data_IF_142478996926
#
_entry.id   IF_142478996926
#
_cell.length_a   1.000
_cell.length_b   1.000
_cell.length_c   1.000
_cell.angle_alpha   90.00
_cell.angle_beta   90.00
_cell.angle_gamma   90.00
#
_symmetry.space_group_name_H-M   'P 1'
#
loop_
_entity.id
_entity.type
_entity.pdbx_description
1 polymer ?
#
# COMPACT_ATOMS: atom_id res chain seq x y z
N UNK A 1 -3.94 -11.78 17.53
CA UNK A 1 -4.07 -13.23 17.21
C UNK A 1 -3.67 -12.74 15.47
N UNK A 2 -3.18 -14.11 14.86
CA UNK A 2 -2.57 -13.92 13.78
C UNK A 2 -3.80 -15.05 12.92
N UNK A 3 -4.05 -14.63 11.56
CA UNK A 3 -4.26 -15.60 10.27
C UNK A 3 -3.18 -15.22 8.88
N UNK A 4 -2.80 -16.95 8.95
CA UNK A 4 -1.95 -16.95 8.15
C UNK A 4 -2.72 -17.88 7.08
N UNK A 5 -2.84 -17.66 5.41
CA UNK A 5 -3.30 -18.27 4.79
C UNK A 5 -2.68 -17.94 3.29
N UNK A 6 -1.51 -17.62 3.41
CA UNK A 6 -0.87 -17.83 2.40
C UNK A 6 -0.92 -18.75 1.19
N UNK A 7 -0.58 -18.29 -0.04
CA UNK A 7 -0.83 -19.40 -1.00
C UNK A 7 -1.34 -20.32 -1.22
N UNK A 8 -2.71 -20.23 -1.10
CA UNK A 8 -3.83 -20.29 -1.66
C UNK A 8 -4.74 -20.26 -3.17
N UNK A 9 -4.31 -20.69 -4.15
CA UNK A 9 -4.55 -19.87 -5.51
C UNK A 9 -5.94 -19.77 -5.33
N UNK A 10 -6.51 -20.92 -4.80
CA UNK A 10 -7.94 -20.93 -5.41
C UNK A 10 -8.96 -20.36 -4.07
N UNK A 11 -8.36 -19.64 -3.28
CA UNK A 11 -9.30 -18.72 -2.47
C UNK A 11 -9.26 -17.26 -2.67
N UNK A 12 -10.58 -17.18 -3.48
CA UNK A 12 -11.19 -16.12 -3.89
C UNK A 12 -11.36 -14.91 -2.97
N UNK A 13 -11.92 -15.51 -1.82
CA UNK A 13 -13.07 -14.73 -1.28
C UNK A 13 -12.77 -15.02 0.44
N UNK A 14 -11.86 -13.70 1.23
CA UNK A 14 -11.97 -13.81 2.87
C UNK A 14 -12.66 -12.63 3.47
N UNK A 15 -13.72 -13.46 4.25
CA UNK A 15 -14.38 -12.49 5.00
C UNK A 15 -14.01 -12.79 5.96
N UNK A 16 -13.71 -11.80 7.12
CA UNK A 16 -12.92 -11.65 8.61
C UNK A 16 -14.08 -10.42 8.90
N UNK A 17 -14.59 -9.84 8.50
CA UNK A 17 -15.69 -8.92 9.13
C UNK A 17 -16.17 -9.31 10.63
N UNK A 18 -16.64 -10.47 11.49
CA UNK A 18 -16.52 -10.98 12.82
C UNK A 18 -15.26 -11.15 13.92
N UNK A 19 -14.01 -10.86 13.30
CA UNK A 19 -12.78 -11.02 13.80
C UNK A 19 -12.08 -9.95 14.32
N UNK A 20 -12.67 -9.16 14.96
CA UNK A 20 -11.89 -7.93 15.55
C UNK A 20 -11.09 -7.96 15.84
N UNK A 21 -10.29 -9.18 16.92
CA UNK A 21 -8.90 -9.29 17.47
C UNK A 21 -8.44 -9.59 16.70
N UNK A 22 -8.31 -10.13 15.42
CA UNK A 22 -7.17 -9.94 14.48
C UNK A 22 -5.82 -9.04 14.35
N UNK A 23 -4.85 -10.00 14.88
CA UNK A 23 -3.93 -8.59 14.70
C UNK A 23 -2.93 -8.31 13.15
N UNK A 24 -2.96 -9.44 12.97
CA UNK A 24 -1.66 -9.64 11.54
C UNK A 24 -2.58 -10.90 10.62
N UNK A 25 -2.60 -10.29 9.31
CA UNK A 25 -3.42 -10.99 8.23
C UNK A 25 -2.01 -11.29 7.40
N UNK A 26 -1.58 -12.15 6.59
CA UNK A 26 -0.76 -12.58 5.99
C UNK A 26 -1.95 -13.66 5.15
N UNK A 27 -2.11 -13.23 3.49
CA UNK A 27 -2.62 -13.90 2.80
C UNK A 27 -2.45 -13.78 1.55
N UNK A 28 -0.91 -13.39 1.12
CA UNK A 28 -0.04 -12.96 0.26
C UNK A 28 -0.21 -13.92 -0.82
N UNK A 29 -0.07 -14.09 -2.20
CA UNK A 29 0.00 -15.19 -3.11
C UNK A 29 1.53 -15.09 -3.69
N UNK A 30 2.53 -16.21 -3.79
CA UNK A 30 3.35 -16.35 -4.43
C UNK A 30 3.83 -16.81 -5.70
N UNK A 31 3.48 -15.93 -6.36
CA UNK A 31 3.18 -16.15 -7.85
C UNK A 31 4.36 -17.15 -8.43
N UNK A 32 5.87 -16.70 -8.05
CA UNK A 32 7.06 -17.56 -8.67
C UNK A 32 7.24 -19.07 -8.49
N UNK A 33 6.65 -19.61 -7.47
CA UNK A 33 6.65 -20.90 -7.23
C UNK A 33 5.18 -21.97 -8.00
N UNK A 34 4.36 -21.54 -9.25
CA UNK A 34 3.89 -22.16 -9.77
C UNK A 34 3.49 -22.72 -11.00
N UNK A 35 4.20 -24.14 -10.95
CA UNK A 35 4.03 -24.76 -12.15
C UNK A 35 2.29 -25.11 -12.37
N UNK A 36 1.20 -24.65 -11.75
CA UNK A 36 -0.20 -24.64 -11.81
C UNK A 36 -0.51 -23.34 -13.07
N UNK A 37 -0.86 -24.03 -14.45
CA UNK A 37 -1.22 -23.25 -15.42
C UNK A 37 -2.58 -22.52 -15.22
N UNK A 38 -3.25 -23.15 -14.08
CA UNK A 38 -4.56 -22.97 -13.96
C UNK A 38 -4.40 -21.37 -12.08
N UNK A 39 -3.33 -21.17 -12.25
CA UNK A 39 -2.43 -20.64 -10.64
C UNK A 39 -2.62 -19.14 -11.58
N UNK A 40 -4.44 -18.40 -11.97
CA UNK A 40 -4.30 -17.41 -12.69
C UNK A 40 -4.85 -16.26 -11.79
N UNK A 41 -4.99 -16.67 -10.39
CA UNK A 41 -5.29 -15.28 -9.56
C UNK A 41 -5.19 -16.02 -7.89
N UNK A 42 -5.10 -14.98 -7.54
CA UNK A 42 -5.74 -14.93 -6.00
C UNK A 42 -6.79 -14.67 -5.57
N UNK A 43 -6.94 -13.86 -4.24
CA UNK A 43 -7.71 -13.30 -3.54
C UNK A 43 -8.53 -12.31 -4.14
N UNK A 44 -9.69 -12.43 -4.69
CA UNK A 44 -9.82 -11.14 -5.50
C UNK A 44 -11.38 -10.32 -4.20
N UNK A 45 -11.59 -10.57 -3.52
CA UNK A 45 -12.37 -9.93 -2.31
C UNK A 45 -11.57 -10.04 -0.70
N UNK A 46 -11.32 -9.29 0.26
CA UNK A 46 -11.58 -9.44 1.27
C UNK A 46 -12.56 -8.27 1.95
N UNK A 47 -13.31 -8.88 2.54
CA UNK A 47 -14.21 -8.08 3.88
C UNK A 47 -13.46 -7.94 5.42
N UNK A 48 -13.25 -6.78 5.39
CA UNK A 48 -12.41 -6.52 6.88
C UNK A 48 -13.75 -6.02 7.90
N UNK A 49 -13.42 -6.29 9.29
CA UNK A 49 -14.18 -5.54 10.41
C UNK A 49 -14.45 -4.01 9.84
N UNK A 50 -16.15 -3.93 9.98
CA UNK A 50 -16.37 -2.12 9.61
C UNK A 50 -16.27 -1.42 11.26
N UNK A 51 -15.87 -1.77 12.27
CA UNK A 51 -15.47 -1.07 13.36
C UNK A 51 -14.44 -2.16 14.18
N UNK A 52 -14.09 -1.42 15.38
CA UNK A 52 -13.26 -2.38 16.31
C UNK A 52 -12.16 -3.12 16.13
N UNK A 53 -11.68 -2.77 14.94
CA UNK A 53 -10.68 -4.25 14.75
C UNK A 53 -9.44 -3.56 14.83
N UNK A 54 -8.50 -4.55 15.96
CA UNK A 54 -7.16 -4.52 16.56
C UNK A 54 -6.21 -4.71 15.12
N UNK A 55 -6.21 -4.54 14.04
CA UNK A 55 -5.56 -5.59 13.15
C UNK A 55 -4.19 -4.22 12.44
N UNK A 56 -3.33 -4.62 12.72
CA UNK A 56 -2.16 -3.92 12.58
C UNK A 56 -1.20 -3.88 11.60
N UNK A 57 -1.38 -5.21 10.84
CA UNK A 57 -0.33 -5.69 9.70
C UNK A 57 -1.33 -6.49 8.61
N UNK A 58 -1.72 -6.05 7.24
CA UNK A 58 -2.08 -6.28 6.01
C UNK A 58 -0.69 -7.27 5.31
N UNK A 59 -0.40 -8.51 5.37
CA UNK A 59 0.28 -8.74 3.59
C UNK A 59 -0.43 -9.40 2.34
N UNK A 60 -1.03 -8.63 1.40
CA UNK A 60 -1.86 -9.30 0.85
C UNK A 60 -1.60 -9.11 -0.69
N UNK A 61 -0.20 -9.22 -0.97
CA UNK A 61 0.39 -8.90 -2.33
C UNK A 61 0.37 -10.26 -3.28
N UNK A 62 0.51 -10.01 -4.57
CA UNK A 62 0.28 -10.53 -5.44
C UNK A 62 -1.09 -11.99 -5.68
N UNK A 63 -2.00 -10.48 -5.35
CA UNK A 63 -3.16 -10.96 -5.28
C UNK A 63 -4.07 -10.33 -6.34
N UNK A 64 -5.35 -10.87 -6.63
CA UNK A 64 -6.31 -10.03 -8.02
C UNK A 64 -7.42 -8.95 -6.90
N UNK A 65 -7.03 -8.64 -5.67
CA UNK A 65 -7.93 -7.19 -4.97
C UNK A 65 -8.10 -6.26 -5.79
N UNK A 66 -9.38 -5.30 -5.91
CA UNK A 66 -9.38 -4.73 -6.95
C UNK A 66 -9.95 -3.42 -5.75
N UNK A 67 -10.09 -3.77 -5.04
CA UNK A 67 -11.18 -2.95 -3.97
C UNK A 67 -10.51 -3.16 -2.39
N UNK A 68 -10.65 -2.54 -1.57
CA UNK A 68 -10.54 -2.76 0.01
C UNK A 68 -10.65 -1.67 0.91
N UNK A 69 -11.83 -2.08 2.17
CA UNK A 69 -12.28 -1.25 2.89
C UNK A 69 -11.66 -1.21 4.55
N UNK A 70 -10.73 0.16 4.19
CA UNK A 70 -10.00 0.22 5.77
C UNK A 70 -10.40 1.08 7.30
N UNK A 71 -12.24 1.47 7.22
CA UNK A 71 -12.86 2.62 7.68
C UNK A 71 -12.51 2.26 9.25
N UNK A 72 -12.50 0.09 9.20
CA UNK A 72 -12.69 0.16 10.38
C UNK A 72 -11.46 -0.46 11.39
N UNK A 73 -10.16 -0.51 10.67
CA UNK A 73 -8.90 -0.52 10.78
C UNK A 73 -8.28 0.16 11.21
N UNK A 74 -8.40 1.10 12.50
CA UNK A 74 -7.62 2.33 12.72
C UNK A 74 -6.13 2.12 12.86
N UNK A 75 -6.01 1.11 13.78
CA UNK A 75 -4.67 0.44 14.17
C UNK A 75 -3.71 -0.13 12.92
N UNK A 76 -4.18 -0.02 12.14
CA UNK A 76 -3.26 -0.25 11.15
C UNK A 76 -1.99 0.35 10.44
N UNK A 77 -0.65 0.03 10.49
CA UNK A 77 0.34 -0.12 10.76
C UNK A 77 1.48 -0.14 9.32
N UNK A 78 0.92 -1.32 9.01
CA UNK A 78 1.73 -2.05 7.89
C UNK A 78 1.37 -2.68 6.98
N UNK A 79 0.60 -1.75 5.51
CA UNK A 79 0.25 -2.76 4.65
C UNK A 79 1.25 -2.88 3.36
N UNK A 80 0.76 -4.05 2.74
CA UNK A 80 1.49 -4.40 1.71
C UNK A 80 0.36 -5.22 0.69
N UNK A 81 -0.10 -4.72 -0.49
CA UNK A 81 -0.90 -4.39 -1.34
C UNK A 81 -0.20 -4.90 -2.76
N UNK A 82 1.35 -5.01 -2.88
CA UNK A 82 2.17 -4.91 -3.80
C UNK A 82 1.19 -5.90 -4.93
N UNK A 83 1.14 -6.04 -6.39
CA UNK A 83 0.82 -6.53 -7.56
C UNK A 83 -0.48 -7.49 -6.75
N UNK A 84 -1.23 -5.97 -7.32
CA UNK A 84 -3.04 -6.16 -7.07
C UNK A 84 -3.44 -5.65 -7.92
N UNK A 85 -4.85 -5.42 -8.28
CA UNK A 85 -5.58 -4.79 -9.12
C UNK A 85 -6.36 -3.10 -8.83
N UNK A 86 -6.13 -2.92 -7.52
CA UNK A 86 -6.42 -1.66 -7.06
C UNK A 86 -6.26 -0.48 -8.51
N UNK A 87 -7.17 0.54 -8.46
CA UNK A 87 -7.38 1.50 -9.17
C UNK A 87 -7.14 3.15 -7.72
N UNK A 88 -7.80 2.48 -7.15
CA UNK A 88 -7.72 3.26 -6.09
C UNK A 88 -7.50 3.21 -4.41
N UNK A 89 -7.05 3.99 -3.76
CA UNK A 89 -6.76 3.59 -2.32
C UNK A 89 -7.26 4.69 -1.27
N UNK A 90 -8.39 3.87 -0.40
CA UNK A 90 -8.66 5.15 0.48
C UNK A 90 -7.62 4.51 2.73
N UNK A 91 -6.45 5.78 2.39
CA UNK A 91 -6.04 5.14 3.62
C UNK A 91 -5.83 6.49 4.92
N UNK A 92 -6.99 7.32 4.81
CA UNK A 92 -7.58 8.72 5.30
C UNK A 92 -7.67 8.12 6.90
N UNK A 93 -8.10 7.51 7.45
CA UNK A 93 -8.67 6.87 8.71
C UNK A 93 -7.44 5.79 9.09
N UNK A 94 -6.21 6.00 8.43
CA UNK A 94 -5.24 4.74 9.13
C UNK A 94 -4.06 6.18 9.40
N UNK A 95 -4.45 6.95 10.77
CA UNK A 95 -3.39 7.95 10.95
C UNK A 95 -2.10 7.56 11.71
N UNK A 96 -1.90 5.80 11.61
CA UNK A 96 -1.31 5.44 12.75
C UNK A 96 0.09 4.32 11.75
N UNK A 97 -0.39 4.65 10.39
CA UNK A 97 0.18 3.97 9.41
C UNK A 97 1.69 4.56 9.08
N UNK A 98 2.57 3.39 8.78
CA UNK A 98 3.58 3.92 8.71
C UNK A 98 4.55 3.18 7.94
N UNK A 99 4.09 2.12 6.95
CA UNK A 99 4.56 1.70 5.81
C UNK A 99 3.29 1.40 5.18
N UNK A 100 3.09 1.71 3.60
CA UNK A 100 2.29 1.61 2.55
C UNK A 100 3.47 1.14 1.34
N UNK A 101 2.67 -0.18 1.08
CA UNK A 101 3.30 -0.97 -0.16
C UNK A 101 2.03 -1.34 -1.22
N UNK A 102 1.90 -0.35 -1.98
CA UNK A 102 1.43 -0.56 -3.11
C UNK A 102 1.96 -0.84 -4.59
N UNK A 103 2.79 -0.89 -4.64
CA UNK A 103 3.80 -0.83 -6.31
C UNK A 103 2.80 -1.99 -6.94
N UNK A 104 2.75 -1.70 -8.29
CA UNK A 104 2.48 -3.03 -9.41
C UNK A 104 0.84 -3.04 -8.89
N UNK A 105 0.01 -1.74 -9.03
CA UNK A 105 -1.31 -1.08 -9.27
C UNK A 105 -1.72 -0.82 -10.07
N UNK A 106 -2.62 0.18 -10.56
CA UNK A 106 -3.35 0.98 -11.16
C UNK A 106 -4.24 2.19 -10.84
N UNK A 107 -3.11 2.63 -9.52
CA UNK A 107 -3.77 3.89 -9.05
C UNK A 107 -2.89 5.28 -9.48
N UNK A 108 -4.31 5.84 -9.92
CA UNK A 108 -4.21 7.06 -10.46
C UNK A 108 -4.35 8.53 -9.76
N UNK A 109 -4.53 7.98 -8.46
CA UNK A 109 -4.74 9.42 -7.36
C UNK A 109 -4.28 8.80 -6.11
N UNK A 110 -3.28 9.73 -5.24
CA UNK A 110 -3.15 9.11 -3.58
C UNK A 110 -3.16 10.07 -3.33
N UNK A 111 -3.93 9.95 -2.11
CA UNK A 111 -4.12 11.12 -1.14
C UNK A 111 -3.47 10.23 0.45
N UNK A 112 -2.26 10.59 0.85
CA UNK A 112 -1.50 10.33 1.52
C UNK A 112 -1.59 11.24 3.04
N UNK A 113 -1.78 12.53 2.86
CA UNK A 113 -2.26 14.14 3.67
C UNK A 113 -2.72 13.45 5.00
N UNK A 114 -3.26 12.50 5.33
CA UNK A 114 -3.58 11.94 6.83
C UNK A 114 -2.68 11.40 7.47
N UNK A 115 -1.60 10.41 6.89
CA UNK A 115 -0.80 10.08 7.25
C UNK A 115 0.50 10.25 7.82
N UNK A 116 0.68 10.99 8.59
CA UNK A 116 1.65 12.14 9.10
C UNK A 116 2.45 11.22 10.06
N UNK A 117 2.12 9.72 9.90
CA UNK A 117 3.37 9.40 10.95
C UNK A 117 3.97 8.00 9.60
N UNK A 118 3.99 8.35 8.73
CA UNK A 118 4.43 7.51 7.12
C UNK A 118 5.91 7.88 7.20
N UNK A 119 6.94 6.51 7.43
CA UNK A 119 8.15 6.52 7.41
C UNK A 119 8.48 5.91 5.91
N UNK A 120 7.80 5.15 5.53
CA UNK A 120 8.11 4.41 4.29
C UNK A 120 6.67 4.17 2.99
N UNK A 121 7.01 5.19 1.79
CA UNK A 121 6.26 4.47 0.72
C UNK A 121 6.80 4.48 -0.77
N UNK A 122 5.73 3.44 -0.74
CA UNK A 122 6.47 2.21 -2.42
C UNK A 122 5.11 2.23 -2.71
N UNK A 123 5.23 3.09 -3.89
CA UNK A 123 3.98 3.65 -4.71
C UNK A 123 4.10 3.43 -6.58
N UNK A 124 5.61 2.64 -6.78
CA UNK A 124 6.24 2.84 -7.96
C UNK A 124 5.27 1.82 -9.15
N UNK A 125 5.20 1.51 -10.53
CA UNK A 125 4.59 0.75 -11.13
C UNK A 125 2.90 1.34 -10.86
N UNK A 126 2.99 2.00 -10.80
CA UNK A 126 1.14 2.75 -10.96
C UNK A 126 1.02 3.91 -12.13
N UNK A 127 0.07 4.98 -11.80
CA UNK A 127 -0.57 5.79 -12.94
C UNK A 127 -0.89 6.66 -12.30
N UNK A 128 0.14 6.90 -11.03
CA UNK A 128 0.05 8.62 -10.69
C UNK A 128 0.42 9.60 -11.58
N UNK A 129 0.33 10.48 -11.49
CA UNK A 129 -0.18 12.09 -12.56
C UNK A 129 0.77 12.73 -11.57
N UNK A 130 0.50 12.99 -10.25
CA UNK A 130 0.48 13.59 -8.97
C UNK A 130 1.44 13.21 -7.77
N UNK A 131 1.79 13.29 -6.80
CA UNK A 131 2.28 12.94 -5.76
C UNK A 131 2.48 14.05 -4.51
N UNK A 132 1.71 14.39 -3.89
CA UNK A 132 2.03 15.33 -2.14
C UNK A 132 2.26 14.52 -1.34
N UNK A 133 3.51 14.72 -0.74
CA UNK A 133 3.75 13.92 0.49
C UNK A 133 4.17 15.33 1.39
N UNK A 134 3.59 16.32 1.46
CA UNK A 134 4.17 17.39 1.97
C UNK A 134 3.82 17.01 3.70
N UNK A 135 2.93 16.25 4.16
CA UNK A 135 2.30 16.30 5.40
C UNK A 135 3.41 14.96 5.96
N UNK A 136 3.46 14.15 5.21
CA UNK A 136 4.68 12.98 5.90
C UNK A 136 6.11 13.35 6.12
N UNK A 137 5.67 14.31 7.16
CA UNK A 137 7.46 14.42 7.42
C UNK A 137 8.32 13.71 7.76
N UNK A 138 7.75 12.38 8.59
CA UNK A 138 8.52 11.57 8.91
C UNK A 138 9.08 10.11 7.92
N UNK A 139 8.58 10.55 6.63
CA UNK A 139 9.19 9.89 5.43
C UNK A 139 10.72 9.90 4.91
N UNK A 140 10.82 8.41 5.28
CA UNK A 140 12.91 7.85 5.12
C UNK A 140 12.97 7.09 3.71
N UNK A 141 11.79 6.32 3.67
CA UNK A 141 11.90 5.70 1.81
C UNK A 141 10.89 6.14 1.27
N UNK A 142 10.88 6.65 -0.27
CA UNK A 142 10.09 6.81 -0.72
C UNK A 142 10.57 6.31 -2.62
N UNK A 143 9.57 5.38 -2.79
CA UNK A 143 9.75 4.94 -3.79
C UNK A 143 8.31 4.83 -4.78
N UNK A 144 8.46 5.83 -5.92
CA UNK A 144 7.65 6.34 -6.96
C UNK A 144 7.65 6.48 -8.24
N UNK A 145 8.86 5.65 -8.56
CA UNK A 145 9.75 5.11 -9.84
C UNK A 145 8.16 4.89 -10.86
N UNK A 146 8.36 4.52 -12.35
CA UNK A 146 7.49 4.74 -13.02
C UNK A 146 5.80 4.64 -12.85
N UNK A 147 5.91 5.93 -12.74
CA UNK A 147 4.35 6.92 -12.90
C UNK A 147 4.49 8.06 -13.76
N UNK A 148 3.51 9.06 -13.49
CA UNK A 148 3.19 10.11 -14.47
C UNK A 148 3.66 11.20 -14.20
N UNK A 149 4.23 11.14 -13.03
CA UNK A 149 4.68 12.42 -12.01
C UNK A 149 5.26 13.68 -13.14
N UNK A 150 4.70 15.13 -12.86
CA UNK A 150 5.60 16.13 -13.82
C UNK A 150 6.67 16.96 -12.60
N UNK A 151 6.12 16.90 -11.51
CA UNK A 151 7.06 17.54 -9.88
C UNK A 151 6.47 16.86 -8.63
N UNK A 152 7.89 17.07 -8.61
CA UNK A 152 7.97 16.30 -6.56
C UNK A 152 8.69 17.35 -6.17
N UNK A 153 7.48 17.74 -5.12
CA UNK A 153 7.96 18.37 -3.90
C UNK A 153 8.10 18.03 -2.92
N UNK A 154 9.98 17.97 -2.02
CA UNK A 154 10.22 17.12 -0.76
C UNK A 154 10.71 17.90 0.49
N UNK A 155 10.43 19.37 -0.15
CA UNK A 155 10.95 20.49 0.91
C UNK A 155 10.81 19.79 2.16
N UNK A 156 9.52 19.37 2.40
CA UNK A 156 9.23 19.15 3.89
C UNK A 156 10.03 17.69 4.33
N UNK A 157 9.95 16.88 3.52
CA UNK A 157 10.64 15.73 4.00
C UNK A 157 12.20 15.30 4.02
N UNK A 158 12.59 15.77 5.03
CA UNK A 158 14.02 16.18 5.42
C UNK A 158 14.64 14.91 6.03
N UNK A 159 14.04 14.04 5.94
CA UNK A 159 13.97 12.61 6.54
C UNK A 159 14.41 11.96 5.28
N UNK A 160 13.95 11.86 4.33
CA UNK A 160 14.31 10.80 3.16
C UNK A 160 15.86 10.79 3.29
N UNK A 161 15.94 9.15 3.39
CA UNK A 161 17.54 8.47 2.87
C UNK A 161 17.13 7.89 1.42
N UNK A 162 16.04 7.35 1.13
CA UNK A 162 16.31 6.67 -0.08
C UNK A 162 15.27 6.81 -0.87
N UNK A 163 15.36 7.69 -2.14
CA UNK A 163 14.35 8.05 -3.06
C UNK A 163 14.84 7.31 -4.33
N UNK A 164 13.85 7.11 -4.87
CA UNK A 164 13.59 6.65 -6.49
C UNK A 164 12.32 7.00 -7.14
N UNK A 165 12.59 7.71 -8.10
CA UNK A 165 11.40 8.49 -8.76
C UNK A 165 11.98 8.18 -10.17
N UNK A 166 12.70 7.72 -11.11
CA UNK A 166 12.60 7.15 -11.95
C UNK A 166 11.87 6.99 -12.55
N UNK A 167 11.82 7.18 -14.32
CA UNK A 167 10.40 6.45 -15.03
C UNK A 167 9.34 7.13 -14.54
N UNK A 168 9.63 8.34 -14.58
CA UNK A 168 8.55 9.77 -14.46
C UNK A 168 8.64 10.61 -15.52
N UNK A 169 7.71 11.67 -15.33
CA UNK A 169 7.60 12.96 -16.90
C UNK A 169 7.82 14.04 -16.00
N UNK A 170 8.96 13.96 -14.52
CA UNK A 170 9.60 15.13 -14.15
C UNK A 170 10.49 16.11 -15.02
N UNK A 171 9.84 17.40 -14.36
CA UNK A 171 9.83 18.68 -14.72
C UNK A 171 10.60 19.43 -13.60
N UNK A 172 10.49 19.47 -12.46
CA UNK A 172 10.98 19.32 -11.65
C UNK A 172 10.82 18.49 -10.56
N UNK A 173 12.03 18.76 -9.42
CA UNK A 173 12.38 18.35 -8.18
C UNK A 173 12.87 19.17 -7.15
N UNK A 174 11.93 19.59 -5.96
CA UNK A 174 12.36 20.30 -4.92
C UNK A 174 12.43 19.55 -3.87
N UNK A 175 13.92 19.92 -3.14
CA UNK A 175 14.22 19.27 -1.78
C UNK A 175 14.83 20.29 -1.28
N UNK A 176 14.71 20.03 0.29
CA UNK A 176 15.51 20.91 1.08
C UNK A 176 17.26 20.50 1.31
N UNK A 177 17.64 20.88 1.98
CA UNK A 177 18.57 20.33 2.80
C UNK A 177 18.45 18.83 3.18
N UNK A 178 18.79 18.09 2.12
CA UNK A 178 18.72 16.53 2.59
C UNK A 178 20.10 16.19 3.69
N UNK A 179 20.26 15.45 4.31
CA UNK A 179 21.38 15.09 5.77
C UNK A 179 22.28 14.33 4.40
#
# INVERSE_FOLDING_TARGET
ETLNCYNNPKLLFLNLSAHKKLTTLDCRHDKSNTSDPDDKGGITTIILPSEGSELENITAYNNDISSIDFSGCPNLRYINLEGNALMDINVSSLTNLRRLDIRKNHISNLDVSKNTALEKLYCDDNALTELNVFANTELMDLVCSNNQISNLDLTANINITNLSCDGNLLKKITVSNMP
#
